data_IF_636888739190
#
_entry.id   IF_636888739190
#
_cell.length_a   1.000
_cell.length_b   1.000
_cell.length_c   1.000
_cell.angle_alpha   90.00
_cell.angle_beta   90.00
_cell.angle_gamma   90.00
#
_symmetry.space_group_name_H-M   'P 1'
#
loop_
_entity.id
_entity.type
_entity.pdbx_description
1 polymer ?
#
# COMPACT_ATOMS: atom_id res chain seq x y z
N UNK A 1 -19.29 0.30 5.52
CA UNK A 1 -19.98 -0.78 4.06
C UNK A 1 -19.29 -1.67 3.51
N UNK A 2 -19.98 -2.30 3.14
CA UNK A 2 -19.37 -3.56 2.52
C UNK A 2 -19.62 -3.21 1.11
N UNK A 3 -18.38 -3.51 0.58
CA UNK A 3 -18.30 -3.58 -1.02
C UNK A 3 -17.26 -5.16 -1.58
N UNK A 4 -18.46 -5.32 -3.02
CA UNK A 4 -18.00 -6.69 -3.70
C UNK A 4 -16.71 -6.31 -4.99
N UNK A 5 -15.52 -6.74 -4.41
CA UNK A 5 -14.55 -6.82 -5.31
C UNK A 5 -14.20 -8.24 -5.86
N UNK A 6 -13.31 -7.78 -7.38
CA UNK A 6 -12.66 -9.17 -8.18
C UNK A 6 -11.39 -8.37 -8.64
N UNK A 7 -10.28 -9.44 -7.87
CA UNK A 7 -9.11 -8.68 -7.74
C UNK A 7 -8.65 -9.88 -9.11
N UNK A 8 -7.67 -9.52 -10.23
CA UNK A 8 -7.19 -10.21 -10.99
C UNK A 8 -5.63 -10.56 -10.15
N UNK A 9 -5.26 -12.19 -10.06
CA UNK A 9 -4.15 -12.28 -8.98
C UNK A 9 -3.15 -13.07 -9.52
N UNK A 10 -1.79 -12.75 -9.21
CA UNK A 10 -0.94 -14.13 -9.65
C UNK A 10 -0.35 -14.60 -8.30
N UNK A 11 0.87 -15.58 -8.90
CA UNK A 11 1.99 -16.07 -7.61
C UNK A 11 1.01 -17.20 -6.73
N UNK A 12 -0.46 -17.50 -7.08
CA UNK A 12 -0.98 -18.82 -6.43
C UNK A 12 -1.77 -18.94 -7.75
N UNK A 13 -2.61 -20.28 -7.55
CA UNK A 13 -4.02 -20.44 -8.33
C UNK A 13 -4.46 -21.54 -7.80
N UNK A 14 -6.16 -22.03 -8.34
CA UNK A 14 -7.13 -22.64 -7.85
C UNK A 14 -6.91 -24.41 -7.18
N UNK A 15 -5.10 -24.31 -7.74
CA UNK A 15 -4.39 -26.13 -7.96
C UNK A 15 -4.12 -25.78 -6.23
N UNK A 16 -3.87 -24.65 -6.25
CA UNK A 16 -2.85 -24.50 -4.82
C UNK A 16 -3.65 -24.96 -3.38
N UNK A 17 -4.64 -25.92 -2.83
CA UNK A 17 -5.70 -25.64 -2.21
C UNK A 17 -5.11 -25.70 -0.84
N UNK A 18 -3.59 -25.49 -0.21
CA UNK A 18 -3.76 -24.52 0.65
C UNK A 18 -3.62 -23.28 0.66
N UNK A 19 -3.61 -22.29 -0.43
CA UNK A 19 -4.02 -21.49 -0.71
C UNK A 19 -5.50 -21.00 -0.48
N UNK A 20 -6.27 -21.88 -1.13
CA UNK A 20 -7.72 -21.93 -1.39
C UNK A 20 -8.31 -21.96 0.11
N UNK A 21 -8.17 -23.05 0.71
CA UNK A 21 -8.38 -22.74 2.17
C UNK A 21 -7.93 -21.73 2.76
N UNK A 22 -6.76 -21.12 2.85
CA UNK A 22 -6.50 -20.06 3.92
C UNK A 22 -7.16 -18.39 3.23
N UNK A 23 -7.24 -18.28 2.17
CA UNK A 23 -8.26 -17.24 1.64
C UNK A 23 -9.73 -17.17 1.94
N UNK A 24 -10.04 -18.55 1.49
CA UNK A 24 -11.56 -19.35 2.42
C UNK A 24 -11.80 -18.94 4.34
N UNK A 25 -10.82 -19.58 4.48
CA UNK A 25 -11.07 -19.22 6.09
C UNK A 25 -10.73 -18.49 6.51
N UNK A 26 -10.12 -17.08 6.39
CA UNK A 26 -9.27 -15.47 7.00
C UNK A 26 -9.92 -14.68 6.20
N UNK A 27 -10.60 -14.51 4.86
CA UNK A 27 -10.57 -13.46 4.37
C UNK A 27 -12.34 -13.92 3.79
N UNK A 28 -12.92 -14.98 3.75
CA UNK A 28 -14.11 -15.23 2.85
C UNK A 28 -13.71 -15.70 1.52
N UNK A 29 -12.72 -15.36 0.88
CA UNK A 29 -12.16 -15.24 -0.40
C UNK A 29 -12.51 -16.60 -0.91
N UNK A 30 -13.15 -15.86 -2.79
CA UNK A 30 -12.87 -17.14 -3.67
C UNK A 30 -12.21 -17.15 -4.73
N UNK A 31 -11.33 -18.07 -4.84
CA UNK A 31 -10.17 -18.14 -5.78
C UNK A 31 -10.86 -18.73 -7.31
N UNK A 32 -10.97 -18.01 -8.44
CA UNK A 32 -11.37 -19.13 -9.27
C UNK A 32 -10.55 -18.36 -10.65
N UNK A 33 -10.71 -19.59 -12.02
CA UNK A 33 -9.74 -19.15 -13.12
C UNK A 33 -10.69 -18.91 -14.14
N UNK A 34 -11.19 -17.80 -14.47
CA UNK A 34 -11.71 -17.70 -15.69
C UNK A 34 -10.97 -16.81 -17.22
N UNK A 35 -11.10 -17.06 -18.15
CA UNK A 35 -10.46 -16.11 -19.37
C UNK A 35 -8.95 -16.15 -19.13
N UNK A 36 -8.30 -17.17 -18.50
CA UNK A 36 -6.98 -17.11 -18.82
C UNK A 36 -6.30 -16.67 -17.38
N UNK A 37 -6.84 -16.36 -16.59
CA UNK A 37 -6.45 -15.58 -15.62
C UNK A 37 -6.82 -15.96 -14.31
N UNK A 38 -6.30 -15.68 -13.32
CA UNK A 38 -6.92 -15.74 -11.75
C UNK A 38 -7.23 -15.04 -11.18
N UNK A 39 -8.49 -15.21 -10.80
CA UNK A 39 -9.02 -13.95 -10.02
C UNK A 39 -9.67 -14.16 -8.18
N UNK A 40 -9.40 -13.64 -7.69
CA UNK A 40 -9.93 -13.73 -5.93
C UNK A 40 -11.41 -12.69 -5.87
N UNK A 41 -11.94 -13.10 -5.39
CA UNK A 41 -13.58 -12.55 -4.93
C UNK A 41 -13.28 -12.34 -3.75
N UNK A 42 -13.76 -11.25 -3.38
CA UNK A 42 -13.44 -11.16 -2.03
C UNK A 42 -14.65 -9.89 -1.41
N UNK A 43 -15.55 -9.53 -0.10
CA UNK A 43 -16.18 -8.69 0.27
C UNK A 43 -15.70 -8.21 1.20
N UNK A 44 -15.09 -7.19 1.29
CA UNK A 44 -14.34 -5.73 1.93
C UNK A 44 -14.96 -4.69 2.16
N UNK A 45 -14.74 -4.76 4.05
CA UNK A 45 -15.62 -3.26 4.62
C UNK A 45 -14.87 -2.59 4.83
N UNK A 46 -15.08 -1.02 4.75
CA UNK A 46 -14.50 0.35 4.92
C UNK A 46 -15.33 1.17 4.56
N UNK A 47 -14.79 2.75 5.03
CA UNK A 47 -15.61 4.22 5.10
C UNK A 47 -15.71 4.39 3.80
N UNK A 48 -14.90 3.81 2.89
CA UNK A 48 -14.62 4.19 1.34
C UNK A 48 -14.47 2.75 0.50
N UNK A 49 -14.68 2.72 -0.48
CA UNK A 49 -14.39 1.13 -1.33
C UNK A 49 -12.97 1.35 -1.60
N UNK A 50 -12.16 2.45 -1.45
CA UNK A 50 -10.41 2.29 -1.82
C UNK A 50 -10.19 1.75 -0.20
N UNK A 51 -10.74 2.01 1.01
CA UNK A 51 -10.17 1.64 2.09
C UNK A 51 -10.87 0.07 2.11
N UNK A 52 -11.76 -0.27 1.88
CA UNK A 52 -12.37 -1.60 1.67
C UNK A 52 -11.23 -2.33 0.35
N UNK A 53 -10.97 -2.02 -0.05
CA UNK A 53 -10.45 -2.87 -1.49
C UNK A 53 -8.82 -3.29 -0.46
N UNK A 54 -8.05 -2.09 -0.18
CA UNK A 54 -6.61 -2.08 0.52
C UNK A 54 -6.39 -3.13 1.84
N UNK A 55 -7.74 -2.83 2.74
CA UNK A 55 -8.03 -3.85 3.70
C UNK A 55 -8.51 -4.94 3.07
N UNK A 56 -8.85 -5.62 2.41
CA UNK A 56 -9.37 -6.52 2.15
C UNK A 56 -7.92 -7.36 0.98
N UNK A 57 -7.11 -6.81 0.61
CA UNK A 57 -5.79 -6.80 -0.49
C UNK A 57 -4.95 -7.18 0.99
N UNK A 58 -4.81 -6.59 1.69
CA UNK A 58 -3.96 -6.70 2.75
C UNK A 58 -4.37 -7.97 3.73
N UNK A 59 -5.56 -7.89 4.55
CA UNK A 59 -5.49 -9.45 4.80
C UNK A 59 -5.31 -10.74 4.01
N UNK A 60 -5.89 -10.47 2.58
CA UNK A 60 -5.72 -11.59 1.85
C UNK A 60 -4.26 -12.17 1.61
N UNK A 61 -2.84 -10.79 1.55
CA UNK A 61 -1.52 -11.60 1.58
C UNK A 61 -0.92 -11.55 2.78
N UNK A 62 -1.95 -11.30 3.82
CA UNK A 62 -1.63 -11.92 5.22
C UNK A 62 -2.03 -13.34 5.17
N UNK A 63 -2.88 -13.79 4.64
CA UNK A 63 -2.95 -15.11 4.75
C UNK A 63 -2.36 -15.89 3.75
N UNK A 64 -1.96 -15.30 2.32
CA UNK A 64 -1.37 -15.91 1.50
C UNK A 64 -0.24 -15.06 1.05
N UNK A 65 1.46 -15.32 1.40
CA UNK A 65 2.50 -14.35 1.75
C UNK A 65 2.35 -14.72 -0.10
N UNK A 66 2.80 -15.09 -0.55
CA UNK A 66 2.91 -15.23 -2.23
C UNK A 66 1.70 -15.02 -2.99
N UNK A 67 0.74 -14.72 -3.33
CA UNK A 67 -0.34 -13.81 -3.33
C UNK A 67 -0.01 -12.45 -4.31
N UNK A 68 -0.11 -12.55 -5.36
CA UNK A 68 0.30 -11.16 -5.99
C UNK A 68 -1.58 -10.62 -6.35
N UNK A 69 -1.76 -9.43 -5.60
CA UNK A 69 -2.56 -9.21 -6.20
C UNK A 69 -2.59 -7.73 -7.44
N UNK A 70 -2.96 -8.08 -8.44
CA UNK A 70 -2.04 -7.15 -9.61
C UNK A 70 -3.35 -6.16 -10.05
N UNK A 71 -4.69 -5.90 -10.11
CA UNK A 71 -5.81 -5.24 -10.15
C UNK A 71 -6.97 -5.15 -10.04
N UNK A 72 -7.84 -4.29 -9.75
CA UNK A 72 -9.14 -4.91 -10.34
C UNK A 72 -9.42 -5.40 -11.30
N UNK A 73 -10.37 -6.27 -11.22
CA UNK A 73 -11.42 -6.62 -12.34
C UNK A 73 -12.33 -6.03 -12.36
N UNK A 74 -12.75 -5.30 -13.72
CA UNK A 74 -13.74 -4.09 -13.54
C UNK A 74 -15.70 -4.94 -13.86
N UNK A 75 -15.50 -5.97 -13.99
CA UNK A 75 -16.60 -6.70 -14.18
C UNK A 75 -17.54 -6.37 -15.04
N UNK A 76 -16.92 -6.19 -16.60
CA UNK A 76 -17.36 -6.46 -18.25
C UNK A 76 -18.21 -6.93 -18.44
N UNK A 77 -19.30 -6.81 -18.25
CA UNK A 77 -20.79 -7.38 -18.73
C UNK A 77 -21.67 -7.27 -20.40
N UNK A 78 -21.73 -7.97 -21.15
CA UNK A 78 -22.65 -7.77 -22.38
C UNK A 78 -24.00 -8.02 -22.04
N UNK A 79 -24.86 -7.84 -23.02
CA UNK A 79 -26.27 -7.79 -22.91
C UNK A 79 -26.86 -9.31 -22.43
N UNK A 80 -26.04 -10.60 -22.82
CA UNK A 80 -26.46 -11.97 -22.22
C UNK A 80 -26.07 -11.82 -20.46
N UNK A 81 -25.05 -11.39 -20.20
CA UNK A 81 -24.68 -11.22 -18.74
C UNK A 81 -25.49 -10.40 -17.87
N UNK A 82 -25.55 -9.50 -18.50
CA UNK A 82 -27.22 -8.52 -17.67
C UNK A 82 -28.63 -9.38 -17.58
N UNK A 83 -28.70 -9.85 -18.75
CA UNK A 83 -30.01 -10.71 -18.56
C UNK A 83 -29.98 -11.83 -17.43
N UNK A 84 -28.62 -12.94 -17.61
CA UNK A 84 -28.72 -13.91 -16.69
C UNK A 84 -28.99 -13.05 -15.23
N UNK A 85 -28.03 -12.66 -14.51
CA UNK A 85 -27.61 -11.74 -13.44
C UNK A 85 -29.54 -11.36 -12.97
N UNK A 86 -29.69 -10.65 -13.83
CA UNK A 86 -31.26 -10.30 -13.71
C UNK A 86 -32.65 -10.73 -13.84
N UNK A 87 -32.15 -11.91 -14.36
CA UNK A 87 -33.32 -13.10 -14.94
C UNK A 87 -34.40 -12.54 -15.52
N UNK A 88 -34.08 -11.77 -16.17
CA UNK A 88 -35.11 -11.14 -17.93
C UNK A 88 -33.93 -11.68 -19.11
N UNK A 89 -34.88 -11.74 -20.06
CA UNK A 89 -34.39 -12.04 -21.57
C UNK A 89 -33.59 -10.88 -22.06
N UNK A 90 -32.86 -10.90 -23.26
CA UNK A 90 -31.69 -10.51 -23.59
C UNK A 90 -32.51 -9.67 -24.44
N UNK A 91 -33.62 -9.47 -25.33
CA UNK A 91 -34.49 -8.76 -25.41
C UNK A 91 -35.08 -7.34 -24.68
N UNK A 92 -35.39 -7.93 -23.60
CA UNK A 92 -35.67 -6.76 -22.24
C UNK A 92 -34.23 -5.78 -22.10
N UNK A 93 -33.16 -6.06 -22.27
CA UNK A 93 -31.72 -5.44 -22.20
C UNK A 93 -31.70 -4.68 -23.25
N UNK A 94 -31.77 -5.31 -24.66
CA UNK A 94 -31.66 -4.26 -25.58
C UNK A 94 -32.85 -3.14 -25.54
N UNK A 95 -34.17 -3.44 -25.07
CA UNK A 95 -35.10 -2.23 -24.82
C UNK A 95 -34.35 -1.51 -23.93
N UNK A 96 -34.01 -1.73 -22.53
CA UNK A 96 -33.35 -0.60 -22.28
C UNK A 96 -32.51 0.06 -22.86
N UNK A 97 -31.30 -0.28 -22.88
CA UNK A 97 -29.96 -0.07 -24.19
C UNK A 97 -30.83 1.50 -24.89
N UNK A 98 -31.53 0.80 -25.86
CA UNK A 98 -32.50 1.16 -27.05
C UNK A 98 -33.38 2.76 -26.37
N UNK A 99 -33.17 2.69 -24.67
CA UNK A 99 -33.93 3.96 -24.33
C UNK A 99 -35.29 3.88 -24.52
N UNK A 100 -36.09 2.72 -24.84
CA UNK A 100 -37.50 2.83 -24.85
C UNK A 100 -37.71 2.10 -23.79
N UNK A 101 -37.15 2.18 -22.72
CA UNK A 101 -37.59 1.77 -21.08
C UNK A 101 -36.46 2.92 -20.10
N UNK A 102 -36.88 3.93 -19.93
CA UNK A 102 -36.01 4.49 -18.65
C UNK A 102 -36.18 4.62 -17.38
N UNK A 103 -35.23 4.38 -16.63
CA UNK A 103 -35.48 3.86 -15.42
C UNK A 103 -35.95 5.93 -14.53
N UNK A 104 -36.91 5.95 -14.43
CA UNK A 104 -37.77 7.26 -13.81
C UNK A 104 -36.79 8.68 -14.71
N UNK A 105 -36.46 8.30 -15.80
CA UNK A 105 -36.38 9.65 -16.70
C UNK A 105 -34.63 9.40 -16.96
N UNK A 106 -33.86 8.19 -16.36
CA UNK A 106 -32.34 8.14 -16.75
C UNK A 106 -32.27 7.19 -17.87
N UNK A 107 -31.36 7.60 -18.78
CA UNK A 107 -31.07 6.37 -19.78
C UNK A 107 -30.06 5.59 -18.99
N UNK A 108 -30.30 4.16 -20.10
CA UNK A 108 -28.97 3.23 -19.32
C UNK A 108 -27.87 3.76 -19.66
N UNK A 109 -26.67 2.89 -18.64
CA UNK A 109 -25.59 3.76 -19.17
C UNK A 109 -24.80 3.42 -19.99
N UNK A 110 -23.96 4.10 -20.32
CA UNK A 110 -23.15 4.07 -22.15
C UNK A 110 -22.04 2.93 -21.60
N UNK A 111 -21.61 2.45 -22.68
CA UNK A 111 -20.81 1.14 -22.68
C UNK A 111 -19.44 1.65 -22.04
N UNK A 112 -18.74 0.85 -21.55
CA UNK A 112 -17.13 0.78 -21.45
C UNK A 112 -16.42 0.96 -22.73
N UNK A 113 -16.76 -0.21 -23.36
CA UNK A 113 -16.15 -0.35 -24.68
C UNK A 113 -17.33 -1.38 -25.79
N UNK A 114 -16.38 -1.79 -26.82
CA UNK A 114 -16.97 -2.48 -27.61
C UNK A 114 -15.93 -3.32 -27.82
N UNK A 115 -16.34 -4.66 -27.85
CA UNK A 115 -15.51 -6.35 -28.32
C UNK A 115 -15.81 -6.74 -29.83
N UNK A 116 -15.11 -6.79 -30.49
CA UNK A 116 -15.60 -6.86 -31.98
C UNK A 116 -16.62 -6.35 -32.34
N UNK A 117 -18.25 -6.63 -32.44
CA UNK A 117 -19.55 -6.10 -32.94
C UNK A 117 -20.07 -5.69 -31.52
N UNK A 118 -19.87 -6.23 -30.04
CA UNK A 118 -20.49 -6.34 -29.17
C UNK A 118 -19.68 -5.23 -27.75
N UNK A 119 -21.02 -4.26 -27.57
CA UNK A 119 -20.52 -3.82 -26.59
C UNK A 119 -20.69 -4.51 -25.34
N UNK A 120 -19.69 -3.55 -24.24
CA UNK A 120 -19.93 -4.07 -22.81
C UNK A 120 -20.18 -2.97 -21.46
N UNK A 121 -20.45 -3.04 -20.91
CA UNK A 121 -20.85 -2.10 -19.70
C UNK A 121 -20.09 -2.34 -18.20
N UNK A 122 -19.90 -1.78 -17.36
CA UNK A 122 -19.45 -1.67 -16.48
C UNK A 122 -20.59 -2.32 -15.33
N UNK A 123 -20.52 -3.40 -14.85
CA UNK A 123 -21.88 -3.88 -14.12
C UNK A 123 -22.09 -3.33 -12.89
N UNK A 124 -20.81 -2.13 -12.18
CA UNK A 124 -21.13 -1.29 -11.12
C UNK A 124 -22.47 -0.40 -11.69
N UNK A 125 -22.29 0.01 -13.27
CA UNK A 125 -23.04 1.38 -13.45
C UNK A 125 -24.66 0.89 -13.73
N UNK A 126 -24.47 -0.47 -14.28
CA UNK A 126 -25.46 -1.18 -14.28
C UNK A 126 -26.37 -1.59 -13.28
N UNK A 127 -26.06 -2.02 -12.38
CA UNK A 127 -26.59 -2.48 -11.22
C UNK A 127 -27.20 -1.36 -10.58
N UNK A 128 -26.12 -0.04 -10.53
CA UNK A 128 -27.16 1.09 -10.08
C UNK A 128 -28.24 1.65 -11.02
N UNK A 129 -27.93 1.59 -12.11
CA UNK A 129 -29.40 1.81 -12.68
C UNK A 129 -30.81 0.89 -12.54
N UNK A 130 -30.23 -0.39 -12.28
CA UNK A 130 -31.07 -1.61 -11.74
C UNK A 130 -31.47 -1.11 -10.79
N UNK A 131 -30.80 -0.71 -9.45
CA UNK A 131 -31.50 -0.38 -8.18
C UNK A 131 -32.83 0.93 -8.60
N UNK A 132 -33.14 1.97 -9.44
CA UNK A 132 -34.15 2.69 -9.80
C UNK A 132 -35.38 1.69 -9.65
N UNK A 133 -34.83 0.16 -10.61
CA UNK A 133 -36.41 -0.59 -10.74
C UNK A 133 -36.41 -1.89 -10.04
N UNK A 134 -35.61 -1.26 -8.83
CA UNK A 134 -35.47 -3.16 -7.94
C UNK A 134 -35.15 -4.42 -8.36
N UNK A 135 -34.19 -3.81 -9.01
CA UNK A 135 -33.17 -5.22 -10.08
C UNK A 135 -31.61 -5.64 -9.75
N UNK A 136 -31.51 -5.00 -9.21
CA UNK A 136 -30.02 -4.33 -8.63
C UNK A 136 -29.70 -6.05 -8.01
N UNK A 137 -28.10 -5.75 -7.34
CA UNK A 137 -28.17 -7.34 -6.84
C UNK A 137 -28.09 -6.57 -4.90
N UNK A 138 -28.11 -5.99 -4.58
CA UNK A 138 -28.26 -5.17 -3.04
C UNK A 138 -26.67 -5.03 -2.84
N UNK A 139 -25.70 -5.37 -3.63
CA UNK A 139 -23.94 -5.30 -3.34
C UNK A 139 -23.23 -3.90 -3.42
N UNK A 140 -22.72 -3.15 -3.15
CA UNK A 140 -22.49 -2.01 -2.83
C UNK A 140 -20.57 -2.25 -4.34
N UNK A 141 -20.92 -1.77 -4.82
CA UNK A 141 -19.44 -1.46 -5.76
C UNK A 141 -18.67 -0.14 -6.21
N UNK A 142 -17.42 0.14 -6.02
CA UNK A 142 -16.52 1.43 -6.37
C UNK A 142 -17.05 1.85 -7.38
N UNK A 143 -16.78 3.13 -7.51
CA UNK A 143 -17.49 3.76 -8.61
C UNK A 143 -16.37 3.70 -9.46
N UNK A 144 -16.01 4.19 -11.40
CA UNK A 144 -14.90 4.71 -11.87
C UNK A 144 -13.61 5.40 -11.60
N UNK A 145 -14.31 6.01 -10.32
CA UNK A 145 -12.63 6.76 -9.68
C UNK A 145 -11.88 6.40 -8.85
N UNK A 146 -12.87 5.82 -8.43
CA UNK A 146 -12.32 4.73 -6.86
C UNK A 146 -11.89 3.39 -7.56
N UNK A 147 -12.38 2.90 -8.70
CA UNK A 147 -11.53 2.06 -9.09
C UNK A 147 -10.41 1.98 -10.13
N UNK A 148 -10.12 3.91 -10.73
CA UNK A 148 -8.95 3.87 -10.67
C UNK A 148 -8.12 4.21 -9.69
N UNK A 149 -8.48 4.58 -8.80
CA UNK A 149 -7.66 5.12 -7.17
C UNK A 149 -7.39 3.50 -6.63
N UNK A 150 -7.72 2.78 -6.91
CA UNK A 150 -7.48 1.59 -6.48
C UNK A 150 -6.38 0.65 -7.02
N UNK A 151 -6.49 0.68 -8.60
CA UNK A 151 -5.67 0.30 -10.03
C UNK A 151 -4.62 0.91 -9.15
N UNK A 152 -4.14 2.04 -9.18
CA UNK A 152 -3.23 2.76 -9.00
C UNK A 152 -2.21 2.43 -7.50
N UNK A 153 -3.27 2.46 -6.64
CA UNK A 153 -2.97 1.80 -5.14
C UNK A 153 -2.60 0.63 -5.44
N UNK A 154 -2.71 -0.12 -6.16
CA UNK A 154 -2.47 -1.59 -6.07
C UNK A 154 -0.92 -1.90 -7.41
N UNK A 155 -1.00 -0.90 -8.15
CA UNK A 155 0.23 -1.02 -9.33
C UNK A 155 1.28 0.02 -8.35
N UNK A 156 1.55 0.69 -7.33
CA UNK A 156 2.02 1.53 -5.95
C UNK A 156 2.21 1.11 -5.30
N UNK A 157 1.78 -0.32 -4.72
CA UNK A 157 1.72 -1.53 -3.93
C UNK A 157 2.37 -2.21 -4.39
N UNK A 158 3.26 -2.34 -5.20
CA UNK A 158 4.47 -3.31 -5.35
C UNK A 158 5.21 -3.64 -4.00
N UNK A 159 5.28 -4.65 -3.73
CA UNK A 159 5.31 -5.11 -2.45
C UNK A 159 6.78 -4.55 -2.22
N UNK A 160 6.96 -3.37 -1.80
CA UNK A 160 8.10 -2.82 -0.59
C UNK A 160 7.90 -3.89 0.41
N UNK A 161 8.63 -5.02 0.14
CA UNK A 161 8.97 -5.35 1.72
C UNK A 161 9.62 -4.91 2.72
N UNK A 162 9.37 -4.10 3.14
CA UNK A 162 9.52 -3.10 4.57
C UNK A 162 10.04 -4.38 5.40
N UNK A 163 11.39 -4.38 5.84
CA UNK A 163 12.16 -4.83 6.68
C UNK A 163 12.28 -4.14 7.98
N UNK A 164 11.46 -3.64 8.46
CA UNK A 164 11.68 -3.07 9.99
C UNK A 164 12.93 -4.13 10.87
N UNK A 165 13.57 -3.06 10.79
CA UNK A 165 15.04 -3.66 11.51
C UNK A 165 15.18 -3.10 12.67
N UNK A 166 15.38 -2.88 14.15
CA UNK A 166 15.63 -2.58 15.13
C UNK A 166 17.03 -2.27 15.76
N UNK A 167 17.42 -0.78 16.22
CA UNK A 167 18.74 -1.15 16.40
C UNK A 167 18.97 -1.78 17.98
N UNK A 168 19.61 -2.71 18.56
CA UNK A 168 19.88 -3.59 19.38
C UNK A 168 19.81 -2.85 20.76
N UNK A 169 19.24 -1.91 20.85
CA UNK A 169 19.20 -0.37 22.09
C UNK A 169 17.88 -1.33 23.00
N UNK A 170 18.23 -2.29 24.20
CA UNK A 170 17.25 -2.64 25.41
C UNK A 170 16.19 -1.86 25.82
N UNK A 171 15.23 -1.65 26.02
CA UNK A 171 14.20 -1.23 26.30
C UNK A 171 13.05 -0.34 26.08
N UNK A 172 13.59 -0.04 24.87
CA UNK A 172 12.32 0.41 24.06
C UNK A 172 11.41 -0.36 22.79
N UNK A 173 11.74 -1.58 22.49
CA UNK A 173 10.77 -2.43 22.04
C UNK A 173 9.44 -2.47 21.81
N UNK A 174 8.88 -1.63 23.13
CA UNK A 174 7.38 -1.24 23.24
C UNK A 174 7.31 -0.22 22.35
N UNK A 175 8.26 0.67 22.23
CA UNK A 175 7.67 2.44 22.15
C UNK A 175 8.26 2.29 20.58
N UNK A 176 8.85 1.17 20.11
CA UNK A 176 8.98 1.04 18.40
C UNK A 176 7.52 0.83 17.76
N UNK A 177 7.11 -0.75 18.52
CA UNK A 177 6.07 -1.29 18.23
C UNK A 177 5.06 -0.08 17.69
N UNK A 178 4.48 0.72 18.74
CA UNK A 178 3.68 1.85 18.86
C UNK A 178 4.50 2.34 17.77
N UNK A 179 5.63 3.17 17.24
CA UNK A 179 5.67 4.10 15.81
C UNK A 179 5.16 2.78 14.34
N UNK A 180 5.43 1.68 14.56
CA UNK A 180 5.75 0.80 13.47
C UNK A 180 4.00 0.45 13.45
N UNK A 181 3.12 0.78 14.01
CA UNK A 181 1.59 0.59 14.48
C UNK A 181 0.95 1.41 13.76
N UNK A 182 1.50 3.20 14.17
CA UNK A 182 1.32 4.60 13.97
C UNK A 182 1.56 4.40 12.21
N UNK A 183 2.57 4.18 11.71
CA UNK A 183 2.67 4.40 10.70
C UNK A 183 2.25 3.58 9.80
N UNK A 184 1.79 2.33 10.13
CA UNK A 184 0.43 0.95 9.37
C UNK A 184 -0.45 1.79 9.60
N UNK A 185 -1.24 2.53 10.16
CA UNK A 185 -2.32 2.84 10.62
C UNK A 185 -2.80 4.24 10.43
N UNK A 186 -1.97 5.03 10.49
CA UNK A 186 -2.26 6.03 9.82
C UNK A 186 -1.86 6.76 8.56
N UNK A 187 0.00 6.84 8.57
CA UNK A 187 1.26 7.29 7.64
C UNK A 187 1.03 6.82 6.34
N UNK A 188 0.51 4.84 6.23
CA UNK A 188 0.69 3.94 4.87
C UNK A 188 1.28 5.16 3.53
N UNK A 189 -0.22 5.34 3.32
CA UNK A 189 -0.14 5.95 1.81
C UNK A 189 0.51 6.74 1.52
N UNK A 190 0.94 7.87 2.43
CA UNK A 190 2.32 8.87 2.38
C UNK A 190 3.32 8.03 2.21
N UNK A 191 3.49 7.24 3.22
CA UNK A 191 4.87 6.69 3.31
C UNK A 191 5.28 5.74 1.87
N UNK A 192 4.29 5.28 1.22
CA UNK A 192 4.13 4.47 -0.15
C UNK A 192 4.42 5.32 -0.64
N UNK A 193 4.36 6.73 -0.92
CA UNK A 193 4.50 7.64 -2.44
C UNK A 193 5.92 8.31 -1.72
N UNK A 194 6.06 8.66 -0.36
CA UNK A 194 7.59 8.67 -0.33
C UNK A 194 8.73 7.75 -0.93
N UNK A 195 8.25 5.86 -0.45
CA UNK A 195 9.30 5.20 -0.77
C UNK A 195 9.25 5.51 -2.44
N UNK A 196 8.36 5.53 -3.27
CA UNK A 196 7.98 5.43 -4.76
C UNK A 196 9.36 6.74 -4.87
N UNK A 197 9.74 7.48 -4.52
CA UNK A 197 10.64 8.92 -4.92
C UNK A 197 11.96 8.57 -4.19
N UNK A 198 12.25 7.40 -3.68
CA UNK A 198 13.78 7.45 -2.97
C UNK A 198 14.56 6.02 -3.62
N UNK A 199 14.84 6.34 -4.05
CA UNK A 199 16.46 5.67 -4.67
C UNK A 199 17.62 5.18 -3.84
N UNK A 200 18.12 4.20 -3.88
CA UNK A 200 19.24 3.50 -3.19
C UNK A 200 18.95 3.39 -1.72
N UNK A 201 17.57 3.29 -1.01
CA UNK A 201 17.42 2.65 0.06
C UNK A 201 17.04 1.25 0.06
N UNK A 202 17.31 0.52 -0.99
CA UNK A 202 16.84 -0.74 -1.14
C UNK A 202 17.93 -1.83 -0.96
N UNK A 203 18.11 -2.80 -0.14
CA UNK A 203 18.72 -3.64 -0.10
C UNK A 203 19.43 -4.30 -0.89
N UNK A 204 20.23 -5.38 -1.37
CA UNK A 204 20.43 -6.39 -2.14
C UNK A 204 19.67 -7.48 -2.46
N UNK A 205 18.33 -7.33 -1.73
CA UNK A 205 16.94 -8.09 -2.10
C UNK A 205 15.78 -7.13 -2.72
N UNK A 206 16.55 -6.02 -2.60
CA UNK A 206 15.33 -4.84 -3.52
C UNK A 206 14.19 -4.34 -2.21
N UNK A 207 14.53 -5.04 -1.39
CA UNK A 207 13.56 -4.56 -0.13
C UNK A 207 14.18 -3.18 0.38
N UNK A 208 13.44 -2.11 0.18
CA UNK A 208 13.50 -0.89 1.26
C UNK A 208 13.55 -0.95 3.14
N UNK A 209 15.12 -0.80 3.45
CA UNK A 209 15.18 -0.85 4.70
C UNK A 209 14.99 0.36 5.74
N UNK A 210 13.92 0.42 6.50
CA UNK A 210 13.41 1.07 7.31
C UNK A 210 13.82 0.89 9.09
N UNK A 211 14.90 1.68 9.30
CA UNK A 211 14.93 1.90 10.97
C UNK A 211 13.96 2.60 11.62
N UNK A 212 13.23 1.60 12.73
CA UNK A 212 12.32 2.41 13.84
C UNK A 212 13.37 2.62 15.12
N UNK A 213 12.91 4.14 15.23
CA UNK A 213 13.52 4.47 16.48
C UNK A 213 12.53 5.01 17.32
N UNK A 214 12.12 5.23 18.75
CA UNK A 214 11.62 6.00 19.41
C UNK A 214 12.55 7.01 19.78
N UNK A 215 11.66 8.41 19.99
CA UNK A 215 12.34 9.78 20.05
C UNK A 215 13.53 9.78 21.29
N UNK A 216 12.60 9.07 22.10
CA UNK A 216 13.91 9.13 23.28
C UNK A 216 14.79 7.79 23.69
N UNK A 217 15.05 7.42 22.51
CA UNK A 217 16.29 6.39 22.47
C UNK A 217 17.34 6.75 22.34
N UNK A 218 18.38 6.60 22.63
CA UNK A 218 19.94 6.54 22.94
C UNK A 218 20.32 7.15 21.35
N UNK A 219 20.72 8.04 20.88
CA UNK A 219 21.21 8.46 19.48
C UNK A 219 22.45 7.50 18.95
N UNK A 220 23.40 7.06 19.83
CA UNK A 220 24.23 6.13 19.63
C UNK A 220 24.15 5.00 19.01
N UNK A 221 23.40 4.33 19.92
CA UNK A 221 22.90 3.16 19.28
C UNK A 221 21.91 3.10 17.58
N UNK A 222 21.45 4.13 17.90
CA UNK A 222 20.93 4.32 16.19
C UNK A 222 21.75 4.09 15.40
N UNK A 223 22.43 5.39 15.63
CA UNK A 223 23.34 6.12 14.45
C UNK A 223 24.99 4.87 14.15
N UNK A 224 24.85 4.30 15.14
CA UNK A 224 25.76 2.95 14.95
C UNK A 224 25.26 2.13 14.01
N UNK A 225 24.09 1.68 14.54
CA UNK A 225 22.52 0.67 13.77
C UNK A 225 22.81 0.97 12.15
N UNK A 226 22.41 2.27 11.98
CA UNK A 226 21.91 2.93 10.71
C UNK A 226 23.75 3.04 9.96
N UNK A 227 24.98 2.77 10.72
CA UNK A 227 26.22 3.08 9.75
C UNK A 227 26.46 1.49 9.42
N UNK A 228 25.82 0.61 10.22
CA UNK A 228 26.05 -0.84 9.71
C UNK A 228 25.50 -1.10 8.20
N UNK A 229 24.48 -0.87 7.75
CA UNK A 229 24.01 -0.49 6.54
C UNK A 229 25.15 0.31 5.27
N UNK A 230 25.37 -0.31 4.15
CA UNK A 230 25.87 -0.20 3.24
C UNK A 230 25.79 0.58 2.09
N UNK A 231 24.29 1.14 2.62
CA UNK A 231 23.28 1.93 1.98
C UNK A 231 22.95 2.71 2.32
N UNK A 232 21.64 3.85 1.55
CA UNK A 232 21.31 4.61 2.41
C UNK A 232 19.55 3.62 3.42
N UNK A 233 19.47 4.67 4.17
CA UNK A 233 17.93 3.57 4.93
C UNK A 233 17.28 4.86 5.37
N UNK A 234 16.00 4.56 5.91
CA UNK A 234 14.97 5.20 5.95
C UNK A 234 14.63 5.21 7.73
N UNK A 235 15.54 6.58 8.50
CA UNK A 235 15.03 6.21 10.05
C UNK A 235 13.42 7.03 9.85
N UNK A 236 12.45 6.20 10.84
CA UNK A 236 11.36 6.93 10.96
C UNK A 236 10.82 6.43 12.58
N UNK A 237 10.85 8.15 12.88
CA UNK A 237 10.15 8.16 14.54
C UNK A 237 9.39 8.68 14.91
N UNK A 238 8.39 8.61 15.68
CA UNK A 238 7.16 8.64 16.07
C UNK A 238 7.16 10.21 16.91
N UNK A 239 6.80 11.03 16.24
CA UNK A 239 6.59 12.42 17.29
C UNK A 239 5.16 12.63 16.83
N UNK A 240 4.45 13.69 17.52
CA UNK A 240 3.13 14.18 17.21
C UNK A 240 2.16 14.69 15.85
N UNK A 241 3.74 14.47 14.93
CA UNK A 241 3.61 14.89 13.22
C UNK A 241 4.88 13.20 12.99
N UNK A 242 4.44 12.41 11.70
CA UNK A 242 5.42 11.51 11.18
C UNK A 242 6.87 12.25 10.64
N UNK A 243 8.10 11.65 10.69
CA UNK A 243 9.24 11.90 10.24
C UNK A 243 9.76 10.63 9.82
N UNK A 244 10.01 10.87 8.50
CA UNK A 244 10.75 10.01 7.72
C UNK A 244 12.02 11.11 6.80
N UNK A 245 13.34 10.02 7.46
CA UNK A 245 14.46 10.56 7.02
C UNK A 245 15.46 9.20 6.82
N UNK A 246 15.72 10.07 5.04
CA UNK A 246 16.62 9.56 4.44
C UNK A 246 18.47 9.12 5.23
N UNK A 247 19.06 8.52 5.23
CA UNK A 247 20.24 8.70 5.79
C UNK A 247 21.25 8.30 5.32
N UNK A 248 22.22 8.43 4.72
CA UNK A 248 23.06 8.14 4.14
C UNK A 248 24.26 8.07 4.94
N UNK A 249 25.43 6.87 4.93
CA UNK A 249 26.59 6.69 4.83
C UNK A 249 27.73 6.47 4.02
N UNK A 250 26.91 6.71 2.17
CA UNK A 250 27.92 6.65 1.07
C UNK A 250 28.71 8.19 1.45
N UNK A 251 29.82 7.96 0.95
CA UNK A 251 31.21 9.11 1.10
C UNK A 251 30.29 10.05 0.11
N UNK A 252 31.12 11.10 0.79
CA UNK A 252 30.77 12.58 0.77
C UNK A 252 30.64 13.42 -0.68
N UNK A 253 29.24 13.96 -1.33
CA UNK A 253 29.49 14.84 -2.60
C UNK A 253 29.96 16.15 -2.02
N UNK A 254 31.30 16.40 -1.43
CA UNK A 254 31.83 17.69 -1.54
C UNK A 254 32.32 17.73 -0.10
N UNK A 255 32.76 19.33 0.24
CA UNK A 255 33.02 19.50 1.37
C UNK A 255 31.68 19.78 2.67
N UNK A 256 31.53 18.72 3.38
CA UNK A 256 30.68 18.88 4.14
C UNK A 256 30.80 19.03 5.48
N UNK A 257 30.66 20.11 6.17
CA UNK A 257 30.61 20.69 7.80
C UNK A 257 30.32 19.37 8.70
N UNK A 258 31.16 18.94 9.65
CA UNK A 258 30.65 17.57 10.83
C UNK A 258 30.41 18.32 11.84
N UNK A 259 29.01 18.30 12.24
CA UNK A 259 28.03 18.59 13.24
C UNK A 259 28.54 16.95 14.49
N UNK A 260 29.00 17.58 15.83
CA UNK A 260 29.27 16.44 16.23
C UNK A 260 28.05 16.25 17.57
N UNK A 261 27.62 14.99 17.15
CA UNK A 261 26.18 14.57 18.13
C UNK A 261 27.11 14.03 19.41
N UNK A 262 26.42 14.51 20.67
CA UNK A 262 26.98 13.91 22.29
C UNK A 262 26.47 12.62 22.10
N UNK A 263 27.00 11.95 22.98
CA UNK A 263 26.75 10.37 23.17
C UNK A 263 25.68 10.66 24.15
N UNK A 264 25.71 11.19 25.36
CA UNK A 264 23.92 11.50 26.23
C UNK A 264 22.79 11.87 24.91
N UNK A 265 22.98 12.26 23.64
CA UNK A 265 21.66 12.76 22.91
C UNK A 265 20.54 11.44 22.33
N UNK A 266 19.31 12.17 22.90
CA UNK A 266 18.25 11.26 22.10
C UNK A 266 18.54 11.44 20.95
N UNK A 267 17.55 10.26 20.16
CA UNK A 267 17.11 10.10 18.76
C UNK A 267 16.50 11.34 18.34
N UNK A 268 15.22 11.99 19.05
CA UNK A 268 15.01 13.06 19.23
C UNK A 268 15.78 14.40 18.93
N UNK A 269 16.45 14.16 19.79
CA UNK A 269 17.52 15.28 19.63
C UNK A 269 18.52 15.61 18.61
N UNK A 270 19.25 14.09 18.09
CA UNK A 270 19.72 14.38 16.79
C UNK A 270 18.86 14.56 15.47
N UNK A 271 17.83 14.42 15.84
CA UNK A 271 16.87 14.89 14.08
C UNK A 271 16.94 16.19 14.13
N UNK A 272 16.82 16.70 15.52
CA UNK A 272 16.13 18.33 15.09
C UNK A 272 17.94 18.68 15.01
N UNK A 273 18.86 18.30 15.59
CA UNK A 273 20.42 19.16 14.73
C UNK A 273 20.15 18.41 13.29
N UNK A 274 19.56 17.50 12.67
CA UNK A 274 19.93 17.31 11.53
C UNK A 274 18.64 17.99 10.35
N UNK A 275 17.61 18.45 11.00
CA UNK A 275 16.73 19.82 10.94
C UNK A 275 17.51 20.72 10.42
N UNK A 276 17.82 21.07 11.63
CA UNK A 276 18.83 22.22 11.51
C UNK A 276 19.67 22.34 10.97
N UNK A 277 20.13 21.85 10.60
CA UNK A 277 21.67 21.24 9.39
C UNK A 277 21.56 20.52 8.59
N UNK A 278 20.87 21.08 7.27
CA UNK A 278 20.34 19.71 6.76
C UNK A 278 21.79 19.51 5.55
N UNK A 279 22.23 20.29 5.17
CA UNK A 279 23.64 20.09 4.42
C UNK A 279 24.83 19.49 5.39
N UNK A 280 24.72 19.38 6.92
CA UNK A 280 25.61 18.68 7.65
C UNK A 280 26.00 17.25 7.22
N UNK A 281 27.21 16.67 7.73
CA UNK A 281 26.98 15.68 8.33
C UNK A 281 27.65 15.49 9.96
N UNK A 282 26.99 14.40 10.19
CA UNK A 282 26.77 14.00 11.72
C UNK A 282 27.67 12.71 12.30
N UNK A 283 28.57 13.15 13.42
CA UNK A 283 29.32 12.33 13.67
C UNK A 283 28.96 11.96 15.20
N UNK A 284 29.29 10.27 15.76
CA UNK A 284 29.45 10.40 17.15
C UNK A 284 30.90 11.39 17.79
N UNK A 285 30.49 11.96 18.87
CA UNK A 285 31.51 12.03 19.75
C UNK A 285 32.60 10.98 20.38
N UNK A 286 33.81 11.25 19.74
CA UNK A 286 34.78 10.02 19.78
C UNK A 286 35.53 10.36 21.34
N UNK A 287 35.15 9.18 22.12
CA UNK A 287 36.28 9.15 23.13
C UNK A 287 37.64 8.49 22.96
N UNK A 288 38.66 8.87 23.32
CA UNK A 288 40.02 8.35 23.34
C UNK A 288 40.24 7.66 23.14
N UNK A 289 39.30 6.30 23.32
CA UNK A 289 39.70 4.80 23.85
C UNK A 289 38.67 3.94 22.87
N UNK A 290 39.49 3.31 21.63
CA UNK A 290 39.64 2.23 20.96
C UNK A 290 37.44 1.67 20.56
N UNK A 291 36.66 2.85 20.23
CA UNK A 291 35.34 2.92 19.67
C UNK A 291 35.82 3.17 17.96
N UNK A 292 35.00 1.99 17.47
CA UNK A 292 35.21 1.67 15.96
C UNK A 292 34.47 2.90 15.14
N UNK A 293 35.49 3.53 14.58
CA UNK A 293 34.62 5.10 14.22
C UNK A 293 33.66 5.22 13.07
N UNK A 294 32.58 5.62 13.81
CA UNK A 294 31.48 5.51 13.60
C UNK A 294 31.12 6.34 12.12
N UNK A 295 31.07 6.11 10.39
CA UNK A 295 30.81 6.87 9.57
C UNK A 295 29.85 7.92 9.73
N UNK A 296 30.70 8.92 9.28
CA UNK A 296 29.90 10.75 9.46
C UNK A 296 28.54 10.40 8.80
N UNK A 297 27.40 10.33 9.21
CA UNK A 297 25.66 10.17 8.70
C UNK A 297 25.02 11.51 7.83
N UNK A 298 25.15 11.26 6.63
CA UNK A 298 24.48 12.98 6.10
C UNK A 298 22.43 12.47 5.77
N UNK A 299 21.81 13.83 6.02
CA UNK A 299 20.15 13.33 5.63
C UNK A 299 20.39 13.92 4.39
N UNK A 300 19.86 12.93 3.51
CA UNK A 300 19.58 13.25 1.87
C UNK A 300 18.11 13.71 1.84
N UNK A 301 17.26 13.35 2.74
CA UNK A 301 16.08 13.61 2.08
C UNK A 301 15.37 14.18 3.42
N UNK A 302 14.28 14.38 3.89
CA UNK A 302 13.51 14.14 4.91
C UNK A 302 11.72 14.53 4.18
N UNK A 303 10.79 13.93 5.16
CA UNK A 303 9.70 14.15 5.16
C UNK A 303 8.80 14.51 6.22
N UNK A 304 7.99 15.69 6.28
CA UNK A 304 7.25 15.58 7.81
C UNK A 304 6.00 15.83 7.27
N UNK A 305 5.22 14.82 7.69
CA UNK A 305 3.68 15.02 7.52
C UNK A 305 3.29 15.15 9.00
#
# INVERSE_FOLDING_TARGET
MDYDFTFVVSGVDVDDQAAVDALLESCDALLARAGGVDLLSVTGSGESAIEAALTAVSAARGAVPQLRVCRLDRDLVGVHEIAERTGRSRQNVSQWIAGDRKAQGEPFPAPEGTVGRSRAWLWSEVNQWLAAHGLDDGAAYPTRAEMAEIDVALATSVSVTLSFTAAGTPGFEAARERVVDELRNKHIPGFMEFLAGVAHTTDEKGAHVVVVADPGEPARGVMEYVSSFGHDVILITATDQFMATVLSTRGRLGPTEIVTVSRESTVGEWLRLVQENPQAAFALETSEALDEEVAPIQRRLAIAA
#
